data_IF_615839406576
#
_entry.id   IF_615839406576
#
_cell.length_a   1.000
_cell.length_b   1.000
_cell.length_c   1.000
_cell.angle_alpha   90.00
_cell.angle_beta   90.00
_cell.angle_gamma   90.00
#
_symmetry.space_group_name_H-M   'P 1'
#
loop_
_entity.id
_entity.type
_entity.pdbx_description
1 polymer ?
#
# COMPACT_ATOMS: atom_id res chain seq x y z
N UNK A 1 33.08 19.44 2.69
CA UNK A 1 31.27 19.21 1.93
C UNK A 1 30.71 18.32 2.86
N UNK A 2 29.90 18.43 3.92
CA UNK A 2 29.33 17.00 4.24
C UNK A 2 27.92 16.63 4.11
N UNK A 3 28.01 15.72 3.91
CA UNK A 3 25.81 15.69 2.80
C UNK A 3 25.54 14.99 4.43
N UNK A 4 24.53 16.02 4.49
CA UNK A 4 23.75 15.05 5.87
C UNK A 4 22.93 14.08 5.22
N UNK A 5 22.68 12.95 5.36
CA UNK A 5 21.60 12.29 5.60
C UNK A 5 21.22 12.09 6.55
N UNK A 6 19.89 12.88 6.57
CA UNK A 6 18.80 12.95 7.71
C UNK A 6 18.08 11.01 7.06
N UNK A 7 18.42 10.59 8.09
CA UNK A 7 17.87 9.15 8.55
C UNK A 7 16.48 9.06 9.40
N UNK A 8 15.52 8.80 8.62
CA UNK A 8 13.83 8.98 9.03
C UNK A 8 14.10 8.06 9.97
N UNK A 9 13.79 8.17 11.47
CA UNK A 9 13.63 7.30 12.46
C UNK A 9 12.34 6.38 12.35
N UNK A 10 12.42 5.19 11.82
CA UNK A 10 12.04 4.40 11.90
C UNK A 10 11.48 3.99 13.21
N UNK A 11 9.98 4.93 13.56
CA UNK A 11 9.44 4.58 15.42
C UNK A 11 9.15 3.33 15.64
N UNK A 12 9.89 2.25 16.22
CA UNK A 12 9.23 1.22 16.71
C UNK A 12 8.72 1.61 17.84
N UNK A 13 6.72 2.09 17.79
CA UNK A 13 6.10 1.87 18.47
C UNK A 13 6.08 0.36 19.50
N UNK A 14 6.77 1.16 20.72
CA UNK A 14 6.36 -0.46 21.93
C UNK A 14 5.65 1.05 22.71
N UNK A 15 4.48 0.72 23.30
CA UNK A 15 3.81 1.62 23.93
C UNK A 15 2.18 0.52 24.19
N UNK A 16 1.79 0.42 25.37
CA UNK A 16 0.23 -0.07 25.78
C UNK A 16 -0.38 1.34 26.21
N UNK A 17 -0.57 1.40 25.15
CA UNK A 17 -2.34 2.76 24.72
C UNK A 17 -2.80 2.29 23.47
N UNK A 18 -3.82 1.76 23.51
CA UNK A 18 -4.12 1.34 22.15
C UNK A 18 -5.51 2.36 22.47
N UNK A 19 -4.75 3.59 21.57
CA UNK A 19 -5.50 4.30 21.26
C UNK A 19 -6.18 4.24 19.50
N UNK A 20 -7.52 3.20 19.75
CA UNK A 20 -8.30 2.83 18.75
C UNK A 20 -8.23 4.08 17.64
N UNK A 21 -8.27 3.72 16.80
CA UNK A 21 -8.64 5.08 15.67
C UNK A 21 -9.62 4.73 15.49
N UNK A 22 -10.18 5.73 15.37
CA UNK A 22 -11.81 5.91 14.71
C UNK A 22 -11.94 5.35 13.39
N UNK A 23 -12.63 4.33 13.13
CA UNK A 23 -12.46 3.87 11.64
C UNK A 23 -13.89 3.20 11.71
N UNK A 24 -13.93 3.39 10.17
CA UNK A 24 -15.22 2.51 9.44
C UNK A 24 -14.92 1.12 8.72
N UNK A 25 -15.23 0.64 9.09
CA UNK A 25 -15.19 -1.04 8.51
C UNK A 25 -16.16 -1.49 6.89
N UNK A 26 -15.21 -1.53 6.26
CA UNK A 26 -16.17 -1.63 4.90
C UNK A 26 -16.05 -3.55 5.12
N UNK A 27 -16.90 -4.07 4.12
CA UNK A 27 -16.72 -5.89 4.23
C UNK A 27 -16.71 -6.41 3.22
N UNK A 28 -15.81 -7.13 2.29
CA UNK A 28 -16.19 -7.72 1.46
C UNK A 28 -16.59 -9.08 0.92
N UNK A 29 -16.72 -9.60 0.07
CA UNK A 29 -18.10 -10.45 -0.65
C UNK A 29 -17.47 -11.64 0.23
N UNK A 30 -16.55 -12.04 0.66
CA UNK A 30 -15.58 -13.15 1.39
C UNK A 30 -15.93 -12.79 2.55
N UNK A 31 -16.23 -11.62 3.39
CA UNK A 31 -16.25 -11.19 4.22
C UNK A 31 -15.16 -10.83 5.45
N UNK A 32 -13.82 -10.49 4.28
CA UNK A 32 -13.15 -9.88 4.91
C UNK A 32 -12.42 -8.74 5.45
N UNK A 33 -12.67 -8.13 6.30
CA UNK A 33 -12.65 -6.43 6.60
C UNK A 33 -11.55 -5.71 6.55
N UNK A 34 -12.36 -4.13 5.99
CA UNK A 34 -11.06 -3.63 5.38
C UNK A 34 -11.65 -2.34 5.95
N UNK A 35 -10.30 -1.88 7.17
CA UNK A 35 -10.51 -0.55 7.87
C UNK A 35 -10.03 0.40 6.95
N UNK A 36 -11.05 2.02 7.46
CA UNK A 36 -10.77 2.97 6.17
C UNK A 36 -11.30 4.24 7.19
N UNK A 37 -10.45 5.50 7.37
CA UNK A 37 -10.64 6.97 7.44
C UNK A 37 -11.19 7.57 6.38
N UNK A 38 -11.41 8.90 6.79
CA UNK A 38 -12.10 9.89 5.84
C UNK A 38 -10.82 10.18 5.01
N UNK A 39 -8.95 9.92 5.63
CA UNK A 39 -8.06 10.28 4.61
C UNK A 39 -7.89 8.90 3.90
N UNK A 40 -8.48 7.40 4.29
CA UNK A 40 -7.48 6.58 3.64
C UNK A 40 -9.09 5.60 3.17
N UNK A 41 -9.47 6.43 1.99
CA UNK A 41 -10.66 5.57 1.51
C UNK A 41 -9.93 4.81 0.46
N UNK A 42 -11.05 4.05 -0.31
CA UNK A 42 -10.58 3.76 -1.57
C UNK A 42 -11.93 3.08 -2.97
N UNK A 43 -11.80 3.69 -3.61
CA UNK A 43 -13.05 3.51 -4.97
C UNK A 43 -12.72 2.27 -5.29
N UNK A 44 -13.85 1.90 -6.43
CA UNK A 44 -14.24 0.84 -7.14
C UNK A 44 -12.41 0.51 -8.05
N UNK A 45 -12.27 1.87 -8.45
CA UNK A 45 -10.67 1.82 -9.18
C UNK A 45 -9.78 0.44 -8.63
N UNK A 46 -9.78 0.92 -7.00
CA UNK A 46 -8.93 -0.20 -6.74
C UNK A 46 -9.24 -1.63 -6.77
N UNK A 47 -10.08 -2.00 -6.26
CA UNK A 47 -11.07 -3.11 -6.48
C UNK A 47 -11.13 -3.90 -7.94
N UNK A 48 -10.90 -3.13 -9.18
CA UNK A 48 -10.95 -3.54 -10.61
C UNK A 48 -9.36 -3.29 -10.55
N UNK A 49 -8.30 -2.97 -10.26
CA UNK A 49 -7.27 -3.43 -10.32
C UNK A 49 -6.70 -4.81 -9.48
N UNK A 50 -7.42 -4.77 -8.05
CA UNK A 50 -7.10 -6.06 -7.69
C UNK A 50 -7.48 -7.45 -8.53
N UNK A 51 -8.83 -7.26 -9.42
CA UNK A 51 -9.23 -8.12 -10.36
C UNK A 51 -8.29 -8.57 -11.44
N UNK A 52 -8.19 -7.76 -11.57
CA UNK A 52 -7.52 -7.38 -12.79
C UNK A 52 -5.99 -7.93 -12.84
N UNK A 53 -5.27 -8.04 -11.86
CA UNK A 53 -4.34 -8.43 -11.39
C UNK A 53 -3.99 -9.41 -10.58
N UNK A 54 -5.02 -10.25 -10.25
CA UNK A 54 -5.27 -10.85 -9.54
C UNK A 54 -4.06 -11.92 -9.26
N UNK A 55 -3.54 -12.26 -8.20
CA UNK A 55 -2.35 -13.50 -8.01
C UNK A 55 -2.57 -14.52 -8.03
N UNK A 56 -2.21 -15.66 -8.56
CA UNK A 56 -2.48 -16.93 -8.28
C UNK A 56 -2.29 -17.27 -6.55
N UNK A 57 -3.20 -18.61 -6.46
CA UNK A 57 -2.95 -18.55 -4.78
C UNK A 57 -1.91 -18.55 -4.42
N UNK A 58 -0.50 -19.04 -4.72
CA UNK A 58 0.36 -19.34 -4.59
C UNK A 58 1.48 -17.84 -4.54
N UNK A 59 1.19 -17.46 -5.60
CA UNK A 59 2.18 -16.21 -6.08
C UNK A 59 2.69 -15.52 -4.85
N UNK A 60 3.95 -15.08 -5.18
CA UNK A 60 4.27 -13.71 -4.08
C UNK A 60 3.52 -12.10 -5.00
N UNK A 61 2.96 -11.71 -4.00
CA UNK A 61 2.44 -10.32 -4.64
C UNK A 61 3.06 -9.01 -3.71
N UNK A 62 2.83 -7.93 -4.60
CA UNK A 62 3.09 -6.46 -3.26
C UNK A 62 1.98 -5.80 -4.27
N UNK A 63 1.42 -5.21 -3.20
CA UNK A 63 0.44 -3.92 -3.72
C UNK A 63 0.94 -2.34 -3.00
N UNK A 64 1.66 -1.82 -4.37
CA UNK A 64 2.48 -0.78 -3.96
C UNK A 64 1.84 0.42 -3.47
N UNK A 65 1.48 1.50 -2.83
CA UNK A 65 0.71 2.71 -2.29
C UNK A 65 -0.63 1.88 -1.60
N UNK A 66 -0.81 1.01 -0.46
CA UNK A 66 -1.43 -0.01 -0.68
C UNK A 66 -2.54 1.36 0.00
N UNK A 67 -2.43 2.31 0.76
CA UNK A 67 -3.10 3.21 1.76
C UNK A 67 -3.72 1.77 2.75
N UNK A 68 -5.34 2.04 3.04
CA UNK A 68 -5.93 1.22 3.86
C UNK A 68 -5.67 -0.64 3.81
N UNK A 69 -5.17 -0.87 2.38
CA UNK A 69 -4.97 -2.23 2.08
C UNK A 69 -5.81 -2.67 1.35
N UNK A 70 -6.69 -2.27 0.62
CA UNK A 70 -7.78 -2.67 0.05
C UNK A 70 -7.60 -3.54 -1.25
N UNK A 71 -6.30 -3.86 -1.83
CA UNK A 71 -6.01 -4.39 -3.31
C UNK A 71 -5.70 -5.62 -2.64
N UNK A 72 -4.55 -5.86 -1.61
CA UNK A 72 -3.78 -7.11 -0.71
C UNK A 72 -4.99 -7.61 -0.33
N UNK A 73 -5.77 -6.76 0.42
CA UNK A 73 -7.21 -7.58 1.17
C UNK A 73 -7.65 -8.16 -0.12
N UNK A 74 -8.46 -7.64 -0.76
CA UNK A 74 -9.15 -8.10 -2.14
C UNK A 74 -8.80 -9.71 -2.84
N UNK A 75 -7.53 -9.64 -2.73
CA UNK A 75 -6.66 -10.37 -2.76
C UNK A 75 -6.70 -11.92 -2.33
N UNK A 76 -7.04 -11.48 -0.68
CA UNK A 76 -7.34 -12.56 0.24
C UNK A 76 -8.19 -12.60 0.67
N UNK A 77 -9.81 -11.91 0.01
CA UNK A 77 -10.52 -12.36 0.20
C UNK A 77 -10.78 -13.23 -1.28
N UNK A 78 -10.54 -13.35 -2.40
CA UNK A 78 -10.76 -13.88 -3.52
C UNK A 78 -9.71 -15.13 -3.21
N UNK A 79 -9.09 -15.40 -2.13
CA UNK A 79 -8.76 -16.71 -2.50
C UNK A 79 -7.20 -16.69 -2.22
N UNK A 80 -6.49 -15.99 -2.36
CA UNK A 80 -4.64 -15.89 -2.52
C UNK A 80 -4.20 -15.80 -0.85
N UNK A 81 -2.93 -16.69 -0.94
CA UNK A 81 -2.49 -16.96 0.38
C UNK A 81 -1.11 -17.05 0.20
N UNK A 82 -0.33 -16.88 -0.85
CA UNK A 82 1.22 -16.28 -1.33
C UNK A 82 1.68 -15.45 -0.34
N UNK A 83 2.74 -15.54 -0.06
CA UNK A 83 3.16 -13.76 0.32
C UNK A 83 2.81 -12.37 -0.36
N UNK A 84 2.74 -11.85 0.42
CA UNK A 84 2.12 -10.29 0.08
C UNK A 84 2.52 -9.21 0.93
N UNK A 85 3.51 -8.68 0.54
CA UNK A 85 3.76 -7.65 0.96
C UNK A 85 3.21 -6.06 0.48
N UNK A 86 3.00 -5.21 1.31
CA UNK A 86 1.75 -4.20 1.01
C UNK A 86 2.63 -2.88 1.57
N UNK A 87 2.78 -2.11 0.75
CA UNK A 87 3.73 -0.52 0.86
C UNK A 87 2.69 0.80 1.18
N UNK A 88 3.22 1.50 2.23
CA UNK A 88 2.37 2.22 2.07
C UNK A 88 3.24 3.20 2.97
N UNK A 89 3.41 4.39 2.17
CA UNK A 89 4.13 5.50 2.67
C UNK A 89 3.82 6.41 4.28
N UNK A 90 2.57 6.44 4.19
CA UNK A 90 1.80 7.02 5.41
C UNK A 90 1.44 5.91 6.77
N UNK A 91 2.16 6.56 7.71
CA UNK A 91 1.86 5.71 8.71
C UNK A 91 0.16 5.17 9.15
N UNK A 92 -0.24 5.99 8.90
CA UNK A 92 -2.24 5.99 9.52
C UNK A 92 -2.29 5.21 8.37
N UNK A 93 -2.31 4.94 7.23
CA UNK A 93 -2.61 3.85 6.35
C UNK A 93 -2.09 2.40 6.24
N UNK A 94 -0.93 2.60 6.69
CA UNK A 94 0.17 1.39 6.87
C UNK A 94 -0.57 0.58 8.57
N UNK A 95 -1.31 1.70 9.37
CA UNK A 95 -1.68 0.90 10.74
C UNK A 95 -3.16 0.11 10.40
N UNK A 96 -3.65 0.79 9.37
CA UNK A 96 -5.07 0.70 9.30
C UNK A 96 -5.23 -1.07 8.66
N UNK A 97 -4.08 -1.44 7.59
CA UNK A 97 -3.72 -2.69 7.98
C UNK A 97 -3.26 -3.35 8.07
N UNK A 98 -2.21 -3.11 8.86
CA UNK A 98 -1.98 -3.71 10.58
C UNK A 98 -2.77 -4.69 11.59
N UNK A 99 -4.15 -3.29 11.75
CA UNK A 99 -5.06 -3.49 12.46
C UNK A 99 -5.88 -4.62 11.64
N UNK A 100 -6.08 -4.83 10.60
CA UNK A 100 -7.37 -5.63 9.86
C UNK A 100 -6.68 -6.93 10.05
N UNK A 101 -5.39 -6.86 9.13
CA UNK A 101 -4.40 -8.82 9.10
C UNK A 101 -4.67 -8.76 10.37
N UNK A 102 -4.35 -8.38 11.92
CA UNK A 102 -3.98 -8.77 12.73
C UNK A 102 -4.76 -9.37 13.87
N UNK A 103 -6.72 -8.74 13.88
CA UNK A 103 -7.64 -9.09 13.76
C UNK A 103 -7.73 -9.89 13.54
N UNK A 104 -7.77 -10.43 11.98
CA UNK A 104 -8.65 -11.35 10.97
C UNK A 104 -7.87 -12.74 11.09
N UNK A 105 -6.59 -12.79 11.70
CA UNK A 105 -5.39 -13.54 11.69
C UNK A 105 -5.31 -14.00 10.06
N UNK A 106 -4.45 -12.43 9.69
CA UNK A 106 -4.13 -13.07 7.78
C UNK A 106 -2.57 -12.76 8.38
N UNK A 107 -2.12 -14.23 8.87
CA UNK A 107 -0.75 -14.03 8.38
C UNK A 107 0.01 -14.18 7.27
N UNK A 108 -0.02 -14.15 6.03
CA UNK A 108 0.22 -13.81 4.52
C UNK A 108 0.59 -12.39 4.18
N UNK A 109 -0.43 -11.65 5.05
CA UNK A 109 -0.13 -9.72 3.95
C UNK A 109 0.97 -9.51 5.21
N UNK A 110 1.96 -8.90 4.55
CA UNK A 110 3.16 -8.09 5.84
C UNK A 110 2.86 -6.57 5.21
N UNK A 111 1.96 -5.78 6.25
CA UNK A 111 2.42 -4.22 6.14
C UNK A 111 3.52 -3.60 6.37
N UNK A 112 4.14 -3.07 5.25
CA UNK A 112 5.10 -1.99 5.53
C UNK A 112 5.12 -0.14 5.16
N UNK A 113 5.14 0.40 6.51
CA UNK A 113 5.38 1.80 6.42
C UNK A 113 6.27 2.00 5.85
N UNK A 114 6.44 2.60 4.39
CA UNK A 114 7.64 2.09 3.93
C UNK A 114 7.86 3.36 2.68
N UNK A 115 8.84 3.74 2.30
CA UNK A 115 8.89 4.90 0.81
C UNK A 115 9.23 4.03 0.03
N UNK A 116 8.56 3.20 -0.72
CA UNK A 116 8.65 2.38 -2.32
C UNK A 116 9.95 2.62 -2.91
N UNK A 117 10.01 4.31 -3.12
CA UNK A 117 11.91 4.60 -3.55
C UNK A 117 12.88 3.93 -2.81
N UNK A 118 12.68 3.74 -1.39
CA UNK A 118 14.01 3.14 -0.55
C UNK A 118 13.66 1.70 -0.48
N UNK A 119 12.53 1.11 -0.62
CA UNK A 119 12.06 -0.18 -0.21
C UNK A 119 12.86 -1.26 -1.07
N UNK A 120 13.64 -2.34 -0.29
CA UNK A 120 14.39 -3.27 -0.83
C UNK A 120 14.43 -4.91 -0.26
N UNK A 121 13.10 -5.13 0.41
CA UNK A 121 13.03 -6.62 0.83
C UNK A 121 12.12 -7.17 -0.35
N UNK A 122 12.93 -8.62 -0.58
CA UNK A 122 12.09 -9.01 -1.92
C UNK A 122 12.49 -9.02 -3.00
N UNK A 123 13.38 -8.43 -3.41
CA UNK A 123 13.90 -7.88 -4.88
C UNK A 123 13.96 -9.30 -5.65
N UNK A 124 13.48 -8.94 -6.92
CA UNK A 124 13.44 -9.87 -7.68
C UNK A 124 12.73 -11.35 -7.28
N UNK A 125 11.76 -11.23 -6.44
CA UNK A 125 10.89 -12.40 -5.95
C UNK A 125 9.11 -12.49 -5.97
N UNK A 126 9.08 -11.17 -6.64
CA UNK A 126 7.48 -11.03 -6.42
C UNK A 126 6.94 -11.48 -7.58
N UNK A 127 5.86 -11.91 -8.28
CA UNK A 127 5.39 -12.75 -9.68
C UNK A 127 4.08 -11.31 -9.82
N UNK A 128 4.30 -11.01 -8.70
CA UNK A 128 2.63 -9.84 -9.40
C UNK A 128 2.94 -8.26 -8.51
N UNK A 129 2.88 -7.02 -9.05
CA UNK A 129 2.66 -6.02 -8.52
C UNK A 129 1.49 -5.11 -8.70
N UNK A 130 1.17 -4.84 -7.85
CA UNK A 130 0.20 -4.00 -8.12
C UNK A 130 0.25 -2.34 -7.56
N UNK A 131 -0.27 -1.39 -8.30
CA UNK A 131 -0.26 0.28 -8.14
C UNK A 131 -1.59 0.66 -8.19
N UNK A 132 -2.23 1.19 -7.12
CA UNK A 132 -3.48 2.55 -7.14
C UNK A 132 -2.58 3.86 -6.58
N UNK A 133 -1.89 4.71 -7.33
CA UNK A 133 -1.06 5.38 -6.63
C UNK A 133 -2.62 6.68 -6.50
N UNK A 134 -1.75 7.45 -5.71
CA UNK A 134 -2.33 8.84 -6.00
C UNK A 134 -2.29 9.60 -6.76
N UNK A 135 -3.46 9.96 -7.36
CA UNK A 135 -3.57 10.42 -8.96
C UNK A 135 -2.96 11.51 -8.87
N UNK A 136 -1.88 11.97 -9.76
CA UNK A 136 -1.12 12.67 -10.52
C UNK A 136 -2.14 13.90 -11.15
N UNK A 137 -2.52 14.40 -10.34
CA UNK A 137 -3.95 15.17 -11.23
C UNK A 137 -3.00 16.85 -11.49
N UNK A 138 -2.64 16.81 -12.48
CA UNK A 138 -3.00 18.48 -13.01
C UNK A 138 -4.17 18.85 -13.22
N UNK A 139 -5.07 18.94 -12.08
CA UNK A 139 -6.13 19.12 -11.97
C UNK A 139 -6.52 20.75 -11.54
N UNK A 140 -7.73 21.04 -11.60
CA UNK A 140 -7.39 22.89 -11.10
C UNK A 140 -7.02 22.56 -9.50
N UNK A 141 -5.87 23.41 -9.15
CA UNK A 141 -5.97 23.66 -7.44
C UNK A 141 -7.05 24.05 -6.73
N UNK A 142 -7.47 22.97 -5.69
CA UNK A 142 -8.14 23.25 -4.75
C UNK A 142 -7.54 24.28 -3.98
N UNK A 143 -8.32 25.74 -3.56
CA UNK A 143 -7.59 26.22 -3.06
C UNK A 143 -7.10 26.78 -1.43
N UNK A 144 -6.63 24.88 -1.00
CA UNK A 144 -5.78 25.17 0.36
C UNK A 144 -4.14 24.64 -0.44
N UNK A 145 -3.53 25.76 -0.99
CA UNK A 145 -2.04 25.92 -1.46
C UNK A 145 -0.94 24.83 -0.22
N UNK A 146 -1.49 24.85 1.21
CA UNK A 146 -0.55 24.81 2.60
C UNK A 146 -0.80 22.98 2.43
N UNK A 147 -1.82 22.43 2.13
CA UNK A 147 -2.27 21.02 2.14
C UNK A 147 -1.95 20.33 0.68
N UNK A 148 -1.99 20.83 -0.01
CA UNK A 148 -1.15 21.00 -2.02
C UNK A 148 0.45 21.18 -1.83
N UNK A 149 1.14 21.78 -1.07
CA UNK A 149 2.46 21.71 -0.99
C UNK A 149 2.64 20.50 -0.15
N UNK A 150 2.26 19.94 0.81
CA UNK A 150 2.10 19.00 1.49
C UNK A 150 2.28 17.36 1.37
N UNK A 151 1.60 17.61 0.08
CA UNK A 151 1.10 16.06 -0.47
C UNK A 151 2.66 16.53 -2.09
N UNK A 152 2.62 17.16 -2.50
CA UNK A 152 3.48 17.04 -3.36
C UNK A 152 5.18 16.93 -3.44
N UNK A 153 5.54 17.23 -2.00
CA UNK A 153 6.56 16.83 -1.45
C UNK A 153 7.10 14.90 -1.35
N UNK A 154 5.99 14.36 -1.19
CA UNK A 154 5.65 13.32 -0.18
C UNK A 154 5.70 12.01 -1.71
N UNK A 155 4.62 12.70 -2.79
CA UNK A 155 4.01 11.65 -4.20
C UNK A 155 5.42 11.15 -4.77
N UNK A 156 4.84 9.90 -4.55
CA UNK A 156 6.06 9.50 -5.51
C UNK A 156 5.17 9.10 -7.08
N UNK A 157 6.20 9.61 -8.01
CA UNK A 157 6.19 9.40 -9.39
C UNK A 157 5.79 7.95 -10.16
N UNK A 158 5.05 8.25 -11.53
CA UNK A 158 4.89 6.92 -12.31
C UNK A 158 6.68 5.89 -12.40
N UNK A 159 7.61 6.42 -12.81
CA UNK A 159 8.74 6.26 -12.61
C UNK A 159 9.63 6.20 -11.41
N UNK A 160 8.95 6.33 -10.17
CA UNK A 160 9.30 5.79 -8.87
C UNK A 160 8.92 3.87 -8.75
N UNK A 161 7.36 4.71 -9.03
CA UNK A 161 6.02 3.04 -9.27
C UNK A 161 6.96 2.01 -10.43
N UNK A 162 7.46 2.41 -11.16
CA UNK A 162 7.97 1.55 -12.32
C UNK A 162 9.43 0.62 -12.24
N UNK A 163 9.93 1.67 -11.09
CA UNK A 163 11.92 1.60 -10.63
C UNK A 163 11.61 0.66 -9.86
N UNK A 164 10.46 0.75 -8.58
CA UNK A 164 10.19 0.14 -7.48
C UNK A 164 9.65 -1.30 -7.94
N UNK A 165 8.83 -1.56 -9.10
CA UNK A 165 7.58 -2.78 -9.66
C UNK A 165 9.15 -3.85 -9.97
N UNK A 166 9.86 -2.86 -11.02
CA UNK A 166 11.19 -3.70 -11.83
C UNK A 166 12.29 -4.41 -10.95
N UNK A 167 12.09 -3.23 -9.64
CA UNK A 167 13.50 -4.44 -8.66
C UNK A 167 13.08 -5.26 -7.69
N UNK A 168 11.23 -5.31 -7.61
CA UNK A 168 10.84 -6.56 -6.96
C UNK A 168 10.58 -7.60 -7.84
N UNK A 169 10.17 -7.38 -9.18
CA UNK A 169 9.47 -8.50 -9.74
C UNK A 169 10.26 -9.48 -9.99
N UNK A 170 10.21 -10.96 -10.31
CA UNK A 170 11.10 -11.78 -10.85
C UNK A 170 11.11 -12.01 -12.49
N UNK A 171 11.79 -12.34 -13.28
CA UNK A 171 11.79 -12.37 -14.83
C UNK A 171 10.80 -13.07 -14.96
N UNK A 172 9.23 -12.39 -16.08
CA UNK A 172 8.19 -12.74 -16.22
C UNK A 172 7.48 -12.16 -15.25
N UNK A 173 7.67 -11.04 -14.34
CA UNK A 173 6.67 -11.11 -13.01
C UNK A 173 6.06 -9.85 -14.32
N UNK A 174 4.98 -9.22 -13.35
CA UNK A 174 3.98 -8.59 -14.01
C UNK A 174 3.60 -7.38 -13.13
N UNK A 175 3.57 -5.93 -13.64
CA UNK A 175 2.72 -4.49 -13.19
C UNK A 175 1.21 -4.58 -12.93
N UNK A 176 0.51 -4.72 -12.59
CA UNK A 176 -0.78 -3.32 -13.26
C UNK A 176 -0.46 -2.49 -12.47
N UNK A 177 -1.00 -1.41 -13.06
CA UNK A 177 -1.36 0.26 -12.39
C UNK A 177 -2.46 0.54 -12.81
N UNK A 178 -3.34 1.71 -12.04
CA UNK A 178 -4.13 2.33 -12.21
C UNK A 178 -3.59 3.80 -12.68
N UNK A 179 -4.10 4.07 -13.48
CA UNK A 179 -3.46 5.39 -14.28
C UNK A 179 -4.69 6.47 -15.09
#
# INVERSE_FOLDING_TARGET
MHKFRRKIPCIFWKGNDTLSMEHSTEVLYNRTKVYCTPAHRFGSDALLLARFCEPKRSQTAADLCSGCGIVALEWHDRGHRGPCAALELQPEGSALLADAVTEQDIGHITPHCADLRTFRQGEGSFDVCACNPPYFTAGPQSQNAAHALARHENTCTLDDVCACAFRLLKDGGRLALCH
#
